data_IF_831445824566
#
_entry.id   IF_831445824566
#
_cell.length_a   1.000
_cell.length_b   1.000
_cell.length_c   1.000
_cell.angle_alpha   90.00
_cell.angle_beta   90.00
_cell.angle_gamma   90.00
#
_symmetry.space_group_name_H-M   'P 1'
#
loop_
_entity.id
_entity.type
_entity.pdbx_description
1 polymer ?
#
# COMPACT_ATOMS: atom_id res chain seq x y z
N UNK A 1 -66.30 0.86 -51.69
CA UNK A 1 -65.94 2.55 -52.61
C UNK A 1 -66.56 3.58 -51.78
N UNK A 2 -65.24 4.34 -52.25
CA UNK A 2 -65.21 6.05 -52.04
C UNK A 2 -65.56 6.65 -50.95
N UNK A 3 -65.16 7.96 -50.66
CA UNK A 3 -65.13 8.63 -49.40
C UNK A 3 -64.31 8.41 -48.05
N UNK A 4 -63.97 8.92 -46.99
CA UNK A 4 -63.59 10.57 -46.97
C UNK A 4 -62.93 11.19 -45.82
N UNK A 5 -62.24 12.33 -45.76
CA UNK A 5 -62.29 13.56 -46.27
C UNK A 5 -61.26 14.23 -45.45
N UNK A 6 -60.28 15.15 -46.57
CA UNK A 6 -59.89 16.28 -46.44
C UNK A 6 -58.30 16.71 -45.41
N UNK A 7 -57.74 18.02 -45.54
CA UNK A 7 -56.12 18.08 -44.83
C UNK A 7 -56.37 19.24 -44.31
N UNK A 8 -55.39 19.46 -43.82
CA UNK A 8 -54.42 20.62 -43.26
C UNK A 8 -52.39 20.45 -43.60
N UNK A 9 -51.81 21.03 -44.11
CA UNK A 9 -52.03 22.41 -44.40
C UNK A 9 -50.90 23.47 -43.01
N UNK A 10 -50.39 24.54 -43.54
CA UNK A 10 -49.34 24.84 -43.05
C UNK A 10 -47.79 24.58 -42.43
N UNK A 11 -46.80 24.68 -42.98
CA UNK A 11 -46.60 26.32 -43.15
C UNK A 11 -45.21 26.71 -43.75
N UNK A 12 -44.72 27.40 -44.53
CA UNK A 12 -42.96 27.78 -44.47
C UNK A 12 -42.36 29.14 -44.11
N UNK A 13 -41.47 28.78 -43.21
CA UNK A 13 -41.06 29.60 -42.64
C UNK A 13 -39.42 29.91 -43.09
N UNK A 14 -38.55 30.86 -43.59
CA UNK A 14 -37.48 30.56 -43.77
C UNK A 14 -36.48 31.38 -42.50
N UNK A 15 -34.98 30.71 -42.34
CA UNK A 15 -34.33 31.26 -41.21
C UNK A 15 -32.87 31.31 -42.10
N UNK A 16 -32.27 31.85 -41.78
CA UNK A 16 -30.85 32.01 -42.65
C UNK A 16 -29.72 31.09 -41.84
N UNK A 17 -28.69 30.60 -42.22
CA UNK A 17 -27.94 29.73 -41.74
C UNK A 17 -26.37 30.23 -40.51
N UNK A 18 -26.74 29.38 -38.98
CA UNK A 18 -25.53 29.88 -38.27
C UNK A 18 -24.36 29.16 -38.59
N UNK A 19 -23.02 29.60 -38.92
CA UNK A 19 -21.78 28.81 -38.90
C UNK A 19 -21.62 28.23 -37.35
N UNK A 20 -21.68 27.12 -36.83
CA UNK A 20 -21.13 26.70 -35.57
C UNK A 20 -19.40 26.30 -35.69
N UNK A 21 -19.12 26.49 -35.44
CA UNK A 21 -17.38 26.22 -35.29
C UNK A 21 -17.52 25.19 -34.51
N UNK A 22 -16.46 23.65 -34.72
CA UNK A 22 -16.63 22.53 -33.65
C UNK A 22 -15.25 23.47 -33.07
N UNK A 23 -15.78 23.84 -31.89
CA UNK A 23 -14.66 24.26 -30.66
C UNK A 23 -14.48 22.73 -30.16
N UNK A 24 -13.24 22.27 -30.62
CA UNK A 24 -12.62 20.71 -29.78
C UNK A 24 -12.36 21.03 -28.53
N UNK A 25 -13.13 20.59 -27.78
CA UNK A 25 -13.34 20.63 -26.12
C UNK A 25 -12.45 19.83 -25.68
N UNK A 26 -10.82 19.42 -25.15
CA UNK A 26 -9.89 18.81 -24.81
C UNK A 26 -10.83 18.80 -22.94
N UNK A 27 -11.04 17.09 -23.20
CA UNK A 27 -11.16 16.79 -21.76
C UNK A 27 -10.28 16.53 -21.12
N UNK A 28 -10.30 17.54 -19.60
CA UNK A 28 -9.10 17.38 -19.01
C UNK A 28 -8.79 16.59 -18.09
N UNK A 29 -7.92 15.45 -18.03
CA UNK A 29 -8.02 14.91 -17.64
C UNK A 29 -7.20 15.03 -16.27
N UNK A 30 -8.08 14.68 -15.64
CA UNK A 30 -7.88 14.98 -13.70
C UNK A 30 -7.70 13.78 -13.24
N UNK A 31 -7.40 12.67 -13.73
CA UNK A 31 -7.29 11.16 -13.26
C UNK A 31 -5.70 11.02 -12.83
N UNK A 32 -4.65 11.52 -14.09
CA UNK A 32 -3.69 11.09 -14.06
C UNK A 32 -2.62 12.03 -13.37
N UNK A 33 -3.12 13.37 -12.98
CA UNK A 33 -2.69 13.89 -12.17
C UNK A 33 -2.83 13.95 -10.46
N UNK A 34 -2.76 13.01 -10.55
CA UNK A 34 -2.88 12.32 -9.04
C UNK A 34 -1.46 11.12 -8.84
N UNK A 35 -0.41 10.88 -10.10
CA UNK A 35 0.43 10.10 -9.97
C UNK A 35 1.78 10.81 -10.02
N UNK A 36 1.90 11.96 -9.62
CA UNK A 36 2.78 13.02 -9.59
C UNK A 36 3.25 14.12 -8.72
N UNK A 37 2.16 14.28 -7.46
CA UNK A 37 2.02 15.05 -6.64
C UNK A 37 3.30 14.28 -5.70
N UNK A 38 4.20 15.09 -4.90
CA UNK A 38 5.51 14.76 -4.25
C UNK A 38 4.83 14.85 -2.91
N UNK A 39 3.59 14.87 -1.94
CA UNK A 39 3.24 14.29 -1.59
C UNK A 39 2.95 12.55 -1.13
N UNK A 40 3.96 12.48 0.30
CA UNK A 40 3.22 11.30 0.76
C UNK A 40 2.13 10.50 0.69
N UNK A 41 2.04 9.38 0.25
CA UNK A 41 0.32 8.81 0.27
C UNK A 41 -0.42 8.88 1.93
N UNK A 42 -1.28 8.55 1.82
CA UNK A 42 -2.52 9.12 3.33
C UNK A 42 -1.69 7.78 4.40
N UNK A 43 -1.53 6.58 3.54
CA UNK A 43 -1.21 5.41 4.43
C UNK A 43 0.45 5.66 4.79
N UNK A 44 1.28 6.08 4.29
CA UNK A 44 2.41 6.54 4.65
C UNK A 44 2.43 7.61 5.83
N UNK A 45 2.09 8.81 5.27
CA UNK A 45 1.35 9.38 6.92
C UNK A 45 0.76 8.89 7.92
N UNK A 46 -0.07 7.99 7.67
CA UNK A 46 -0.55 7.26 8.92
C UNK A 46 0.41 6.69 9.80
N UNK A 47 1.08 5.80 8.70
CA UNK A 47 2.06 5.06 9.51
C UNK A 47 3.05 5.59 10.09
N UNK A 48 3.60 6.83 9.67
CA UNK A 48 4.56 7.76 10.42
C UNK A 48 3.90 8.36 11.88
N UNK A 49 2.54 8.51 11.52
CA UNK A 49 1.82 9.00 13.04
C UNK A 49 1.71 8.14 14.10
N UNK A 50 1.57 6.85 13.94
CA UNK A 50 1.46 5.98 14.33
C UNK A 50 2.69 4.95 15.13
N UNK A 51 3.70 5.37 14.36
CA UNK A 51 5.11 4.62 14.63
C UNK A 51 6.68 5.37 15.13
N UNK A 52 5.91 6.77 15.38
CA UNK A 52 6.82 7.98 15.75
C UNK A 52 7.81 7.51 16.87
N UNK A 53 7.22 7.47 17.61
CA UNK A 53 7.36 6.44 19.68
C UNK A 53 8.72 5.38 19.38
N UNK A 54 8.30 4.58 18.21
CA UNK A 54 9.20 3.49 17.59
C UNK A 54 10.58 3.77 16.92
N UNK A 55 10.75 4.82 17.04
CA UNK A 55 12.32 5.86 16.46
C UNK A 55 13.38 4.89 17.32
N UNK A 56 12.56 5.09 18.84
CA UNK A 56 13.63 4.24 20.10
C UNK A 56 12.89 2.67 20.15
N UNK A 57 13.92 1.67 19.83
CA UNK A 57 13.73 0.20 19.60
C UNK A 57 13.19 -0.31 21.40
N UNK A 58 13.63 0.86 22.44
CA UNK A 58 13.56 0.35 23.19
C UNK A 58 11.80 0.58 24.28
N UNK A 59 11.12 1.85 23.18
CA UNK A 59 9.82 1.62 23.62
C UNK A 59 8.86 0.72 22.57
N UNK A 60 9.66 0.10 21.84
CA UNK A 60 8.77 -1.28 21.31
C UNK A 60 9.11 -2.70 21.90
N UNK A 61 10.27 -2.61 21.90
CA UNK A 61 10.62 -3.62 23.45
C UNK A 61 9.99 -3.72 24.88
N UNK A 62 9.96 -2.81 25.70
CA UNK A 62 8.60 -2.54 27.00
C UNK A 62 7.60 -2.26 26.27
N UNK A 63 6.89 -1.94 25.21
CA UNK A 63 5.18 -2.97 24.58
C UNK A 63 5.67 -4.76 23.99
N UNK A 64 6.15 -5.56 23.99
CA UNK A 64 6.22 -6.67 23.74
C UNK A 64 6.79 -7.01 22.58
N UNK A 65 6.76 -6.28 21.59
CA UNK A 65 7.45 -6.12 20.45
C UNK A 65 8.55 -7.23 20.71
N UNK A 66 8.89 -7.94 19.48
CA UNK A 66 9.93 -9.17 19.71
C UNK A 66 11.00 -9.73 17.88
N UNK A 67 12.05 -9.38 18.42
CA UNK A 67 12.88 -10.15 17.15
C UNK A 67 12.46 -11.28 16.64
N UNK A 68 11.78 -11.00 14.82
CA UNK A 68 10.82 -12.17 14.47
C UNK A 68 11.76 -12.39 13.51
N UNK A 69 12.75 -11.62 13.09
CA UNK A 69 13.87 -12.22 11.91
C UNK A 69 15.53 -11.30 12.29
N UNK A 70 16.55 -12.03 11.91
CA UNK A 70 17.64 -11.27 11.36
C UNK A 70 17.89 -9.90 10.42
N UNK A 71 18.88 -9.40 10.00
CA UNK A 71 18.40 -8.51 8.88
C UNK A 71 18.70 -9.11 7.56
N UNK A 72 17.14 -9.22 7.13
CA UNK A 72 17.07 -9.51 5.54
C UNK A 72 17.80 -8.84 4.29
N UNK A 73 18.76 -9.18 3.58
CA UNK A 73 19.24 -8.91 2.50
C UNK A 73 18.57 -8.88 1.53
N UNK A 74 18.40 -8.13 0.97
CA UNK A 74 17.98 -8.52 -0.61
C UNK A 74 18.41 -9.72 -1.87
N UNK A 75 17.90 -10.37 -2.83
CA UNK A 75 18.31 -11.16 -3.26
C UNK A 75 19.54 -10.76 -4.66
N UNK A 76 19.65 -9.17 -5.42
CA UNK A 76 20.23 -8.86 -5.76
C UNK A 76 21.25 -7.21 -5.11
N UNK A 77 20.38 -6.47 -4.59
CA UNK A 77 20.49 -5.23 -3.96
C UNK A 77 19.58 -4.23 -2.65
N UNK A 78 20.08 -3.96 -1.91
CA UNK A 78 19.71 -3.69 -0.66
C UNK A 78 18.75 -4.91 0.13
N UNK A 79 17.87 -4.30 1.11
CA UNK A 79 17.48 -4.59 2.21
C UNK A 79 16.05 -4.45 2.65
N UNK A 80 15.10 -5.94 3.23
CA UNK A 80 14.39 -5.30 4.34
C UNK A 80 14.49 -4.83 5.72
N UNK A 81 15.31 -5.69 6.38
CA UNK A 81 15.80 -5.40 7.58
C UNK A 81 15.52 -6.14 8.48
N UNK A 82 15.75 -5.73 9.62
CA UNK A 82 15.36 -6.86 10.57
C UNK A 82 13.91 -6.42 11.09
N UNK A 83 13.16 -7.27 11.58
CA UNK A 83 11.62 -7.41 11.57
C UNK A 83 11.94 -7.62 13.19
N UNK A 84 10.95 -6.27 14.03
CA UNK A 84 10.50 -6.81 15.41
C UNK A 84 8.88 -6.83 15.33
N UNK A 85 8.08 -7.88 15.21
CA UNK A 85 6.47 -8.54 15.09
C UNK A 85 5.72 -8.32 16.74
N UNK A 86 4.76 -7.65 16.45
CA UNK A 86 4.19 -7.82 17.96
C UNK A 86 2.94 -8.82 17.88
N UNK A 87 2.99 -10.13 18.58
CA UNK A 87 2.47 -11.29 18.45
C UNK A 87 1.13 -11.30 18.55
N UNK A 88 0.24 -10.38 19.51
CA UNK A 88 -0.77 -9.63 19.76
C UNK A 88 -1.70 -9.46 18.42
N UNK A 89 -1.05 -8.39 17.37
CA UNK A 89 -1.12 -8.08 16.06
C UNK A 89 -1.42 -9.41 15.07
N UNK A 90 -0.27 -10.13 15.01
CA UNK A 90 0.13 -10.85 14.15
C UNK A 90 -0.86 -11.89 14.07
N UNK A 91 -1.34 -12.64 15.18
CA UNK A 91 -2.25 -13.44 15.91
C UNK A 91 -3.91 -12.96 16.00
N UNK A 92 -4.07 -11.71 15.51
CA UNK A 92 -5.70 -10.94 15.46
C UNK A 92 -6.01 -11.31 14.56
N UNK A 93 -5.52 -11.95 13.29
CA UNK A 93 -5.96 -11.18 11.80
C UNK A 93 -6.67 -10.46 11.56
N UNK A 94 -6.01 -9.30 11.41
CA UNK A 94 -6.75 -8.23 10.99
C UNK A 94 -5.46 -7.19 10.26
N UNK A 95 -5.86 -6.62 9.62
CA UNK A 95 -5.09 -5.53 9.34
C UNK A 95 -5.72 -3.78 9.29
N UNK A 96 -4.42 -2.81 9.56
CA UNK A 96 -4.90 -1.49 10.01
C UNK A 96 -3.91 -0.23 9.60
N UNK A 97 -4.10 0.09 9.10
CA UNK A 97 -3.11 1.38 8.67
C UNK A 97 -2.37 1.83 9.59
N UNK A 98 -2.53 2.23 11.02
CA UNK A 98 -2.36 2.39 12.00
C UNK A 98 -1.76 1.44 13.36
N UNK A 99 -2.09 0.28 12.75
CA UNK A 99 -1.61 -0.66 13.99
C UNK A 99 -0.98 -1.78 13.18
N UNK A 100 0.26 -1.58 12.66
CA UNK A 100 1.43 -2.95 11.69
C UNK A 100 1.24 -3.44 13.10
N UNK A 101 1.81 -4.85 11.76
CA UNK A 101 1.89 -5.90 12.75
C UNK A 101 3.55 -6.27 12.90
N UNK A 102 4.70 -5.85 12.19
CA UNK A 102 6.21 -5.44 12.73
C UNK A 102 6.64 -4.46 12.27
N UNK A 103 7.37 -3.91 12.75
CA UNK A 103 8.55 -2.91 12.04
C UNK A 103 9.95 -2.93 12.28
N UNK A 104 9.98 -2.18 11.11
CA UNK A 104 11.37 -2.93 10.53
C UNK A 104 12.70 -1.55 10.69
N UNK A 105 13.71 -2.44 11.01
CA UNK A 105 14.99 -1.40 11.55
C UNK A 105 15.71 -1.61 10.58
N UNK A 106 16.69 -0.75 10.50
CA UNK A 106 18.17 -0.96 9.88
C UNK A 106 19.51 -1.21 10.71
N UNK A 107 20.06 -2.35 10.82
CA UNK A 107 21.53 -1.69 11.40
C UNK A 107 22.11 -1.06 11.17
N UNK A 108 23.00 -0.13 12.68
CA UNK A 108 23.60 0.85 12.38
C UNK A 108 25.16 0.32 13.25
N UNK A 109 26.12 1.00 12.71
CA UNK A 109 27.72 0.68 13.78
C UNK A 109 27.55 1.19 15.02
N UNK A 110 28.02 0.13 15.63
CA UNK A 110 27.84 -0.21 17.35
C UNK A 110 26.81 -0.63 17.93
N UNK A 111 25.81 -1.30 17.23
CA UNK A 111 24.46 -2.46 17.48
C UNK A 111 23.56 -1.54 17.94
N UNK A 112 23.94 0.24 17.60
CA UNK A 112 22.63 0.54 17.02
C UNK A 112 21.46 0.58 15.83
N UNK A 113 20.55 0.76 15.89
CA UNK A 113 19.59 0.71 14.77
C UNK A 113 18.93 1.85 14.40
N UNK A 114 17.88 2.22 13.68
CA UNK A 114 17.03 3.24 13.10
C UNK A 114 15.95 2.69 12.44
N UNK A 115 14.91 2.62 12.69
CA UNK A 115 13.27 2.60 12.07
C UNK A 115 13.24 3.27 11.11
N UNK A 116 13.20 2.12 9.62
CA UNK A 116 12.97 2.64 7.90
C UNK A 116 11.91 2.51 7.94
N UNK A 117 10.82 1.52 8.15
CA UNK A 117 9.51 1.16 7.72
C UNK A 117 9.03 0.45 8.68
N UNK A 118 7.50 -0.24 8.21
CA UNK A 118 6.96 -1.39 8.86
C UNK A 118 6.39 -2.13 7.64
N UNK A 119 5.86 -3.23 7.97
CA UNK A 119 5.15 -4.50 7.17
C UNK A 119 4.20 -5.15 8.06
N UNK A 120 2.81 -5.02 7.39
CA UNK A 120 1.47 -5.42 7.59
C UNK A 120 1.44 -6.46 7.25
N UNK A 121 1.35 -7.82 8.31
CA UNK A 121 0.85 -9.16 7.65
C UNK A 121 -0.38 -9.94 8.17
N UNK A 122 -0.91 -10.87 7.41
CA UNK A 122 -1.54 -11.69 8.14
C UNK A 122 -1.94 -13.13 7.34
N UNK A 123 -1.81 -13.78 8.05
CA UNK A 123 -1.93 -15.69 7.80
C UNK A 123 -3.15 -15.93 6.72
N UNK A 124 -3.01 -16.52 6.06
CA UNK A 124 -4.16 -16.56 4.67
C UNK A 124 -5.22 -17.20 5.37
N UNK A 125 -4.91 -18.33 6.13
CA UNK A 125 -5.95 -18.85 6.72
C UNK A 125 -6.72 -18.04 8.19
N UNK A 126 -6.37 -17.16 8.76
CA UNK A 126 -6.56 -16.19 9.85
C UNK A 126 -7.55 -15.46 9.60
N UNK A 127 -6.99 -15.19 7.92
CA UNK A 127 -8.04 -14.13 7.42
C UNK A 127 -9.07 -14.65 6.38
N UNK A 128 -8.99 -15.81 6.20
CA UNK A 128 -9.98 -16.90 5.11
C UNK A 128 -11.21 -16.98 5.94
N UNK A 129 -10.92 -17.73 7.45
CA UNK A 129 -12.04 -17.33 8.40
C UNK A 129 -12.70 -16.16 8.58
N UNK A 130 -12.08 -15.40 8.70
CA UNK A 130 -12.75 -13.95 9.10
C UNK A 130 -13.51 -13.25 7.43
N UNK A 131 -12.81 -14.33 6.37
CA UNK A 131 -13.22 -13.13 4.95
C UNK A 131 -14.06 -13.91 4.16
N UNK A 132 -14.90 -14.56 4.46
CA UNK A 132 -15.80 -16.41 3.97
C UNK A 132 -15.89 -16.30 2.27
N UNK A 133 -16.24 -14.83 2.16
CA UNK A 133 -16.46 -14.47 0.36
C UNK A 133 -15.13 -14.37 -0.53
N UNK A 134 -14.05 -14.39 0.26
CA UNK A 134 -12.68 -14.32 -0.77
C UNK A 134 -12.40 -12.96 -1.09
N UNK A 135 -12.83 -11.97 -0.18
CA UNK A 135 -12.12 -10.65 -0.59
C UNK A 135 -10.49 -10.15 0.19
N UNK A 136 -9.44 -10.15 -0.81
CA UNK A 136 -8.01 -10.36 -0.93
C UNK A 136 -7.99 -8.84 0.26
N UNK A 137 -6.96 -9.16 0.96
CA UNK A 137 -6.33 -7.78 2.24
C UNK A 137 -5.86 -7.33 1.35
N UNK A 138 -6.51 -5.82 1.83
CA UNK A 138 -5.61 -4.56 1.51
C UNK A 138 -5.70 -3.94 2.88
N UNK A 139 -4.91 -2.37 2.97
CA UNK A 139 -4.48 -1.85 3.69
C UNK A 139 -4.61 -0.28 3.57
N UNK A 140 -5.60 0.11 3.90
CA UNK A 140 -6.17 1.45 3.35
C UNK A 140 -6.24 1.84 1.92
N UNK A 141 -6.87 0.28 1.21
CA UNK A 141 -7.04 0.22 0.05
C UNK A 141 -5.75 -0.31 -0.75
N UNK A 142 -4.56 -0.78 -0.60
CA UNK A 142 -3.59 -1.21 -0.70
C UNK A 142 -3.69 -2.59 -0.59
N UNK A 143 -3.92 -3.29 -1.61
CA UNK A 143 -3.46 -4.82 -1.82
C UNK A 143 -1.98 -5.05 -1.33
N UNK A 144 -2.51 -6.52 -0.66
CA UNK A 144 -0.89 -7.08 -0.25
C UNK A 144 -0.69 -8.30 -1.03
N UNK A 145 0.73 -8.20 -1.06
CA UNK A 145 1.30 -9.62 -2.07
C UNK A 145 1.10 -10.67 -0.99
N UNK A 146 1.04 -11.81 -2.11
CA UNK A 146 0.83 -12.84 -1.11
C UNK A 146 2.03 -13.82 -1.23
N UNK A 147 2.74 -14.52 -0.09
CA UNK A 147 3.82 -15.83 -0.12
C UNK A 147 3.10 -16.88 0.28
N UNK A 148 2.92 -17.41 -0.38
CA UNK A 148 3.04 -19.11 -0.03
C UNK A 148 3.59 -20.17 0.62
N UNK A 149 3.47 -21.25 1.21
CA UNK A 149 3.96 -22.12 1.07
C UNK A 149 4.85 -23.33 0.89
N UNK A 150 6.19 -23.64 0.87
CA UNK A 150 6.83 -23.25 1.78
C UNK A 150 7.72 -22.12 1.56
N UNK A 151 7.81 -21.07 2.29
CA UNK A 151 8.53 -19.86 2.52
C UNK A 151 9.99 -19.93 3.13
N UNK A 152 10.72 -18.70 2.77
CA UNK A 152 12.24 -18.75 3.33
C UNK A 152 12.08 -18.52 5.23
N UNK A 153 11.07 -18.24 5.56
CA UNK A 153 10.72 -17.77 6.96
C UNK A 153 10.37 -18.62 7.93
N UNK A 154 9.85 -19.91 7.14
CA UNK A 154 8.98 -21.62 8.16
C UNK A 154 8.08 -21.24 8.31
N UNK A 155 7.28 -20.18 7.99
CA UNK A 155 5.94 -19.35 8.32
C UNK A 155 4.90 -20.54 7.28
N UNK A 156 3.49 -20.83 7.95
CA UNK A 156 2.30 -20.77 6.92
C UNK A 156 2.52 -19.82 6.28
N UNK A 157 1.58 -19.68 4.90
CA UNK A 157 1.13 -19.06 3.57
C UNK A 157 0.03 -17.56 4.61
N UNK A 158 0.83 -16.65 3.61
CA UNK A 158 0.48 -15.07 4.21
C UNK A 158 0.58 -14.25 3.69
N UNK A 159 -0.22 -13.15 3.49
CA UNK A 159 -0.24 -11.86 3.07
C UNK A 159 0.67 -10.96 3.41
N UNK A 160 1.85 -10.18 2.72
CA UNK A 160 2.45 -8.95 3.31
C UNK A 160 2.36 -7.66 2.69
N UNK A 161 2.35 -6.73 3.11
CA UNK A 161 2.47 -5.73 2.27
C UNK A 161 3.95 -4.33 3.75
N UNK A 162 4.89 -3.82 2.87
CA UNK A 162 5.93 -3.04 3.22
C UNK A 162 5.63 -1.63 2.99
N UNK A 163 5.74 -0.66 3.98
CA UNK A 163 5.34 0.56 3.66
C UNK A 163 6.79 1.34 4.34
N UNK A 164 7.29 2.06 3.82
CA UNK A 164 8.83 2.76 3.91
C UNK A 164 8.52 4.19 4.53
N UNK A 165 8.26 4.53 5.43
CA UNK A 165 7.67 4.99 6.21
C UNK A 165 8.48 6.12 6.80
N UNK A 166 9.52 6.03 6.84
CA UNK A 166 11.20 6.44 7.42
C UNK A 166 12.20 6.75 6.89
N UNK A 167 12.57 5.69 6.01
CA UNK A 167 13.61 5.82 4.97
C UNK A 167 13.01 6.12 3.46
N UNK A 168 13.65 6.50 2.58
CA UNK A 168 13.43 6.62 1.58
C UNK A 168 13.34 5.45 0.56
N UNK A 169 12.48 4.82 -0.08
CA UNK A 169 12.44 4.00 -1.42
C UNK A 169 12.47 4.53 -2.62
N UNK A 170 13.69 4.73 -3.80
CA UNK A 170 13.90 4.83 -4.72
C UNK A 170 12.76 3.80 -5.84
N UNK A 171 12.37 2.93 -5.37
CA UNK A 171 11.27 1.95 -5.93
C UNK A 171 10.06 2.47 -5.66
N UNK A 172 9.90 3.35 -4.67
CA UNK A 172 8.49 3.39 -4.25
C UNK A 172 8.15 2.82 -3.10
N UNK A 173 7.39 3.78 -2.14
CA UNK A 173 6.94 3.50 -0.42
C UNK A 173 6.36 1.83 -0.80
N UNK A 174 6.19 1.12 -1.33
CA UNK A 174 5.38 -0.29 -1.03
C UNK A 174 6.04 -1.33 -1.86
N UNK A 175 7.35 -0.99 -2.34
CA UNK A 175 8.41 -2.29 -2.99
C UNK A 175 8.72 -2.67 -1.87
N UNK A 176 8.76 -4.14 -1.70
CA UNK A 176 9.64 -5.27 -0.20
C UNK A 176 10.56 -4.72 -0.10
N UNK A 177 11.76 -4.80 -0.77
CA UNK A 177 12.98 -3.82 -0.71
C UNK A 177 13.46 -2.74 -1.11
N UNK A 178 13.97 -2.24 -0.08
CA UNK A 178 14.62 -0.69 -0.25
C UNK A 178 16.27 -1.03 -0.23
N UNK A 179 16.83 -0.28 -1.47
CA UNK A 179 18.19 0.15 -1.75
C UNK A 179 18.74 0.46 -1.04
N UNK A 180 18.19 1.40 -0.06
CA UNK A 180 19.04 2.62 0.67
C UNK A 180 19.18 1.69 1.86
N UNK A 181 18.44 0.85 2.13
CA UNK A 181 18.78 0.05 3.39
C UNK A 181 19.91 -1.28 3.63
N UNK A 182 20.57 -1.44 4.72
CA UNK A 182 21.75 -2.09 4.30
C UNK A 182 21.98 -3.25 5.85
N UNK A 183 22.58 -4.42 5.35
CA UNK A 183 22.18 -5.39 6.90
C UNK A 183 23.99 -5.10 7.15
N UNK A 184 24.50 -4.85 6.73
CA UNK A 184 26.38 -4.57 6.09
C UNK A 184 26.45 -4.25 7.64
N UNK A 185 25.62 -3.75 8.73
CA UNK A 185 25.95 -3.36 10.39
C UNK A 185 25.45 -4.34 11.01
N UNK A 186 24.74 -5.25 10.48
CA UNK A 186 24.58 -6.42 12.17
C UNK A 186 25.89 -6.86 12.71
N UNK A 187 25.83 -6.96 14.13
CA UNK A 187 26.66 -7.66 14.67
C UNK A 187 26.55 -9.16 14.16
N UNK A 188 27.28 -10.54 14.05
CA UNK A 188 27.00 -11.69 14.16
C UNK A 188 26.76 -11.87 15.66
N UNK A 189 26.04 -12.30 16.35
CA UNK A 189 25.56 -13.01 17.07
C UNK A 189 26.28 -14.08 18.12
#
# INVERSE_FOLDING_TARGET
MITFQRPLLVGALMGLPLLASAADQPATDNADRALTSSGSAPLVEKVKRATEQFKNLNVALNQGWVAATTCVSGPNFGAMGVHFGLPARIGDGEVKGDEPELLIYEPLSGGDTRLVGVEFIVIADDWADKHPNGEPPSVDGHLMNFVGEPNRYGLPAFYELHVWAWEHNPDGYFADWNKLVTCNKQTAD
#
